data_IF_332597850587
#
_entry.id   IF_332597850587
#
_cell.length_a   1.000
_cell.length_b   1.000
_cell.length_c   1.000
_cell.angle_alpha   90.00
_cell.angle_beta   90.00
_cell.angle_gamma   90.00
#
_symmetry.space_group_name_H-M   'P 1'
#
loop_
_entity.id
_entity.type
_entity.pdbx_description
1 polymer ?
#
# COMPACT_ATOMS: atom_id res chain seq x y z
N UNK A 1 -18.18 -15.90 8.65
CA UNK A 1 -19.00 -16.27 9.87
C UNK A 1 -18.50 -17.08 10.30
N UNK A 2 -18.16 -18.37 9.63
CA UNK A 2 -17.51 -19.89 10.02
C UNK A 2 -16.37 -20.21 10.37
N UNK A 3 -15.25 -19.07 9.59
CA UNK A 3 -14.11 -18.81 10.51
C UNK A 3 -13.90 -18.48 11.77
N UNK A 4 -15.06 -17.47 11.78
CA UNK A 4 -15.18 -16.64 13.29
C UNK A 4 -15.71 -18.13 14.28
N UNK A 5 -16.37 -18.43 13.76
CA UNK A 5 -17.37 -19.86 14.79
C UNK A 5 -15.88 -20.72 15.36
N UNK A 6 -15.18 -21.05 14.00
CA UNK A 6 -14.37 -22.08 14.09
C UNK A 6 -12.86 -22.00 15.24
N UNK A 7 -12.61 -20.55 14.94
CA UNK A 7 -10.91 -19.78 15.45
C UNK A 7 -11.65 -19.62 17.18
N UNK A 8 -12.83 -18.72 16.87
CA UNK A 8 -13.27 -17.78 17.86
C UNK A 8 -14.55 -17.57 18.76
N UNK A 9 -14.77 -18.85 18.74
CA UNK A 9 -16.57 -19.03 19.27
C UNK A 9 -16.86 -18.84 20.23
N UNK A 10 -15.81 -18.28 21.27
CA UNK A 10 -16.78 -17.23 22.18
C UNK A 10 -17.33 -15.71 21.76
N UNK A 11 -16.60 -15.33 20.74
CA UNK A 11 -17.00 -13.81 20.45
C UNK A 11 -17.98 -14.68 19.37
N UNK A 12 -18.17 -15.24 18.95
CA UNK A 12 -19.03 -15.72 17.92
C UNK A 12 -20.43 -14.97 18.31
N UNK A 13 -21.16 -15.14 19.20
CA UNK A 13 -22.24 -14.44 19.80
C UNK A 13 -22.50 -13.32 19.70
N UNK A 14 -21.16 -12.74 19.56
CA UNK A 14 -21.25 -10.74 19.44
C UNK A 14 -21.38 -10.36 18.19
N UNK A 15 -20.81 -11.10 17.41
CA UNK A 15 -20.94 -10.78 15.76
C UNK A 15 -21.97 -11.13 15.25
N UNK A 16 -22.42 -12.86 15.16
CA UNK A 16 -24.20 -13.08 14.52
C UNK A 16 -24.83 -11.92 14.80
N UNK A 17 -24.84 -11.14 15.90
CA UNK A 17 -26.07 -10.43 16.13
C UNK A 17 -25.98 -8.89 14.91
N UNK A 18 -24.55 -9.02 14.05
CA UNK A 18 -24.70 -7.87 13.05
C UNK A 18 -24.53 -8.34 11.92
N UNK A 19 -23.83 -9.60 11.97
CA UNK A 19 -23.33 -10.23 10.78
C UNK A 19 -24.08 -11.41 10.14
N UNK A 20 -25.21 -12.05 10.74
CA UNK A 20 -25.81 -13.84 10.28
C UNK A 20 -26.72 -12.96 9.37
N UNK A 21 -27.43 -12.19 9.61
CA UNK A 21 -28.37 -11.82 8.75
C UNK A 21 -28.39 -10.52 7.62
N UNK A 22 -29.14 -10.56 6.33
CA UNK A 22 -28.48 -9.86 5.33
C UNK A 22 -29.00 -8.43 5.92
N UNK A 23 -28.10 -7.32 5.22
CA UNK A 23 -27.98 -5.90 5.44
C UNK A 23 -28.91 -5.41 3.91
N UNK A 24 -29.95 -4.49 5.11
CA UNK A 24 -30.48 -3.30 4.01
C UNK A 24 -29.12 -2.33 3.84
N UNK A 25 -29.09 -2.00 2.68
CA UNK A 25 -28.28 -0.58 2.62
C UNK A 25 -29.62 0.11 2.04
N UNK A 26 -29.56 1.29 2.42
CA UNK A 26 -30.82 2.51 2.17
C UNK A 26 -29.71 4.08 1.68
N UNK A 27 -30.59 3.88 0.27
CA UNK A 27 -30.05 5.18 -0.28
C UNK A 27 -31.44 6.03 -0.52
N UNK A 28 -30.97 7.33 -0.83
CA UNK A 28 -32.04 8.08 -1.46
C UNK A 28 -31.64 8.30 -3.10
N UNK A 29 -32.48 7.90 -3.93
CA UNK A 29 -32.85 7.77 -5.83
C UNK A 29 -32.35 9.71 -5.75
N UNK A 30 -32.63 10.03 -7.20
CA UNK A 30 -32.63 10.85 -7.81
C UNK A 30 -33.29 11.88 -7.83
N UNK A 31 -35.11 11.15 -7.24
CA UNK A 31 -36.01 11.57 -6.94
C UNK A 31 -36.53 11.54 -5.41
N UNK A 32 -35.07 11.84 -4.63
CA UNK A 32 -35.61 11.67 -3.00
C UNK A 32 -36.05 11.07 -2.48
N UNK A 33 -36.41 9.63 -3.42
CA UNK A 33 -37.53 8.25 -2.78
C UNK A 33 -36.14 7.54 -2.02
N UNK A 34 -36.57 6.74 -1.13
CA UNK A 34 -35.85 6.11 0.06
C UNK A 34 -35.83 4.45 -0.93
N UNK A 35 -34.81 3.71 -1.15
CA UNK A 35 -34.69 2.74 -2.03
C UNK A 35 -33.64 1.56 -0.98
N UNK A 36 -33.95 0.38 -1.13
CA UNK A 36 -33.45 -0.38 -0.58
C UNK A 36 -32.59 -1.84 -1.51
N UNK A 37 -31.31 -1.95 -0.51
CA UNK A 37 -31.00 -3.05 -1.97
C UNK A 37 -30.91 -3.82 -0.44
N UNK A 38 -30.87 -5.16 -0.68
CA UNK A 38 -30.71 -6.62 0.48
C UNK A 38 -28.86 -6.67 0.23
N UNK A 39 -28.05 -6.28 0.90
CA UNK A 39 -26.85 -6.60 1.07
C UNK A 39 -26.12 -8.06 1.36
N UNK A 40 -26.62 -9.69 0.59
CA UNK A 40 -26.21 -10.82 1.42
C UNK A 40 -24.69 -11.39 1.38
N UNK A 41 -24.06 -10.36 0.63
CA UNK A 41 -22.42 -11.07 0.34
C UNK A 41 -21.64 -9.24 0.62
N UNK A 42 -20.29 -9.89 1.53
CA UNK A 42 -19.28 -8.89 1.69
C UNK A 42 -19.55 -8.05 2.76
N UNK A 43 -18.55 -7.26 2.85
CA UNK A 43 -18.59 -6.28 4.06
C UNK A 43 -18.63 -4.82 4.05
N UNK A 44 -19.81 -4.01 4.78
CA UNK A 44 -19.64 -2.78 4.30
C UNK A 44 -18.67 -1.86 4.26
N UNK A 45 -18.01 -0.82 3.51
CA UNK A 45 -16.61 0.08 3.95
C UNK A 45 -17.15 1.11 5.02
N UNK A 46 -16.26 1.10 5.69
CA UNK A 46 -16.30 1.96 7.10
C UNK A 46 -16.82 0.88 8.29
N UNK A 47 -17.22 -0.40 8.14
CA UNK A 47 -17.63 -1.28 9.30
C UNK A 47 -16.18 -1.59 9.60
N UNK A 48 -15.90 -1.21 10.90
CA UNK A 48 -14.94 -1.23 12.29
C UNK A 48 -14.59 -2.64 12.32
N UNK A 49 -15.44 -3.87 12.55
CA UNK A 49 -15.39 -5.09 12.34
C UNK A 49 -15.15 -6.06 10.71
N UNK A 50 -15.69 -5.07 9.89
CA UNK A 50 -15.19 -5.70 8.35
C UNK A 50 -14.14 -6.32 7.85
N UNK A 51 -12.63 -5.30 8.06
CA UNK A 51 -12.04 -5.50 7.69
C UNK A 51 -10.95 -7.23 8.62
N UNK A 52 -11.64 -7.45 9.74
CA UNK A 52 -10.87 -8.11 11.22
C UNK A 52 -11.81 -9.77 9.80
N UNK A 53 -12.78 -9.65 9.57
CA UNK A 53 -13.94 -10.62 9.04
C UNK A 53 -13.52 -11.00 7.92
N UNK A 54 -13.21 -9.97 7.04
CA UNK A 54 -12.43 -10.23 5.05
C UNK A 54 -11.30 -11.19 5.72
N UNK A 55 -9.84 -10.63 6.58
CA UNK A 55 -9.05 -11.54 6.60
C UNK A 55 -8.89 -12.72 6.90
N UNK A 56 -9.98 -12.62 8.33
CA UNK A 56 -10.37 -14.49 8.76
C UNK A 56 -11.11 -15.16 7.54
N UNK A 57 -12.01 -14.56 6.88
CA UNK A 57 -12.30 -15.86 6.05
C UNK A 57 -11.38 -15.91 4.86
N UNK A 58 -10.57 -15.09 4.07
CA UNK A 58 -9.64 -15.12 3.28
C UNK A 58 -8.59 -16.37 3.75
N UNK A 59 -8.16 -15.91 4.79
CA UNK A 59 -6.94 -16.66 5.15
C UNK A 59 -7.02 -18.28 5.20
N UNK A 60 -8.04 -19.02 4.71
CA UNK A 60 -8.06 -20.49 4.66
C UNK A 60 -7.81 -20.63 2.87
N UNK A 61 -8.33 -19.53 2.10
CA UNK A 61 -8.22 -19.83 0.61
C UNK A 61 -6.47 -19.44 0.17
N UNK A 62 -5.54 -18.32 1.10
CA UNK A 62 -4.73 -18.19 1.12
C UNK A 62 -3.77 -19.43 1.58
N UNK A 63 -4.38 -20.00 2.15
CA UNK A 63 -3.43 -21.20 2.69
C UNK A 63 -3.00 -22.58 1.73
N UNK A 64 -5.10 -22.64 0.98
CA UNK A 64 -4.75 -23.58 0.26
C UNK A 64 -4.02 -23.57 -1.17
N UNK A 65 -4.15 -21.60 -1.46
CA UNK A 65 -3.28 -21.34 -2.82
C UNK A 65 -1.65 -21.49 -2.50
N UNK A 66 -1.28 -21.14 -1.23
CA UNK A 66 0.22 -22.03 -0.97
C UNK A 66 0.44 -23.17 -1.28
N UNK A 67 -0.33 -24.57 -0.63
CA UNK A 67 -0.01 -25.61 -0.79
C UNK A 67 0.08 -25.61 -2.08
N UNK A 68 -0.73 -25.47 -2.99
CA UNK A 68 -1.07 -26.10 -4.48
C UNK A 68 0.23 -25.32 -5.11
N UNK A 69 0.63 -23.91 -5.01
CA UNK A 69 1.96 -23.51 -5.58
C UNK A 69 3.29 -24.53 -5.06
N UNK A 70 3.28 -24.20 -3.86
CA UNK A 70 4.56 -25.42 -3.40
C UNK A 70 4.44 -26.67 -3.57
N UNK A 71 3.12 -27.34 -3.69
CA UNK A 71 3.11 -28.96 -4.72
C UNK A 71 3.41 -28.68 -5.83
N UNK A 72 3.51 -28.00 -6.67
CA UNK A 72 4.41 -28.13 -8.04
C UNK A 72 5.25 -27.69 -8.01
N UNK A 73 5.79 -26.92 -7.10
CA UNK A 73 7.56 -26.31 -7.38
C UNK A 73 8.28 -27.02 -6.33
N UNK A 74 8.18 -28.35 -6.05
CA UNK A 74 8.72 -29.48 -5.03
C UNK A 74 8.89 -28.86 -4.03
N UNK A 75 8.14 -27.49 -3.22
CA UNK A 75 8.36 -26.77 -1.82
C UNK A 75 9.48 -25.82 -1.87
N UNK A 76 9.79 -25.69 -3.24
CA UNK A 76 11.10 -24.70 -3.34
C UNK A 76 10.56 -22.71 -3.35
N UNK A 77 10.77 -22.31 -2.10
CA UNK A 77 10.28 -20.71 -3.12
C UNK A 77 10.01 -20.18 -3.64
N UNK A 78 8.36 -20.53 -2.89
CA UNK A 78 6.85 -19.66 -2.68
C UNK A 78 6.69 -18.58 -1.47
N UNK A 79 6.59 -17.30 -1.51
CA UNK A 79 5.84 -16.51 -0.53
C UNK A 79 4.81 -15.96 -0.77
N UNK A 80 3.10 -16.18 -0.34
CA UNK A 80 2.84 -15.00 -0.60
C UNK A 80 2.65 -14.17 0.72
N UNK A 81 2.11 -12.62 0.33
CA UNK A 81 2.25 -11.30 1.06
C UNK A 81 0.86 -11.20 0.87
N UNK A 82 0.20 -10.38 2.07
CA UNK A 82 -1.07 -10.38 1.31
C UNK A 82 -1.17 -9.01 2.39
N UNK A 83 -2.16 -7.65 1.97
CA UNK A 83 -2.53 -6.68 2.78
C UNK A 83 -3.84 -6.54 2.41
N UNK A 84 -4.71 -6.88 3.30
CA UNK A 84 -6.28 -7.16 2.67
C UNK A 84 -6.32 -8.01 1.27
N UNK A 85 -7.13 -7.14 0.61
CA UNK A 85 -7.38 -7.65 -1.23
C UNK A 85 -6.02 -7.69 -2.11
N UNK A 86 -5.16 -6.84 -1.42
CA UNK A 86 -3.85 -6.95 -2.52
C UNK A 86 -2.65 -7.98 -2.29
N UNK A 87 -2.94 -8.57 -2.87
CA UNK A 87 -1.96 -10.75 -2.99
C UNK A 87 -0.84 -10.53 -3.99
N UNK A 88 0.32 -10.55 -3.21
CA UNK A 88 1.52 -10.61 -3.71
C UNK A 88 2.19 -12.11 -3.78
N UNK A 89 2.51 -12.68 -5.05
CA UNK A 89 3.26 -13.73 -4.65
C UNK A 89 4.34 -14.27 -5.59
N UNK A 90 5.94 -14.15 -4.39
CA UNK A 90 6.98 -14.45 -5.19
C UNK A 90 7.29 -15.50 -4.95
N UNK A 91 8.12 -16.47 -5.77
CA UNK A 91 8.15 -17.47 -6.64
C UNK A 91 9.73 -17.73 -7.00
N UNK A 92 10.80 -18.71 -7.25
CA UNK A 92 11.80 -19.09 -7.68
C UNK A 92 11.36 -19.71 -8.94
N UNK A 93 11.62 -18.91 -10.41
CA UNK A 93 11.60 -19.47 -11.54
C UNK A 93 12.66 -20.48 -12.26
N UNK A 94 12.44 -21.72 -13.16
CA UNK A 94 13.96 -22.51 -12.95
C UNK A 94 14.33 -21.63 -14.89
N UNK A 95 15.15 -21.00 -14.93
CA UNK A 95 15.44 -20.37 -16.31
C UNK A 95 15.66 -21.31 -17.01
N UNK A 96 15.51 -22.70 -17.13
CA UNK A 96 15.82 -23.46 -18.00
C UNK A 96 14.99 -24.14 -19.29
N UNK A 97 13.58 -23.53 -18.95
CA UNK A 97 12.86 -23.80 -19.97
C UNK A 97 12.20 -22.49 -20.63
N UNK A 98 12.60 -22.07 -21.79
CA UNK A 98 11.96 -20.83 -22.60
C UNK A 98 10.16 -20.94 -22.57
N UNK A 99 9.85 -22.03 -21.86
CA UNK A 99 8.37 -22.48 -22.14
C UNK A 99 7.55 -22.63 -20.84
N UNK A 100 8.26 -21.86 -19.99
CA UNK A 100 7.50 -21.99 -18.76
C UNK A 100 6.28 -21.50 -18.64
N UNK A 101 4.91 -21.70 -18.63
CA UNK A 101 3.74 -21.84 -18.45
C UNK A 101 3.09 -21.47 -16.40
N UNK A 102 4.43 -21.06 -15.84
CA UNK A 102 4.12 -20.81 -14.21
C UNK A 102 3.60 -19.79 -14.10
N UNK A 103 3.60 -18.59 -15.05
CA UNK A 103 2.82 -17.39 -14.56
C UNK A 103 1.46 -17.88 -14.80
N UNK A 104 1.07 -18.22 -15.91
CA UNK A 104 -0.57 -18.65 -16.75
C UNK A 104 -0.94 -20.16 -15.47
N UNK A 105 0.16 -20.49 -15.01
CA UNK A 105 -0.56 -21.40 -13.94
C UNK A 105 -0.65 -20.83 -12.55
N UNK A 106 0.01 -20.24 -12.24
CA UNK A 106 -0.40 -19.24 -10.77
C UNK A 106 -1.26 -18.45 -10.69
N UNK A 107 -1.61 -18.08 -12.22
CA UNK A 107 -2.70 -17.08 -12.34
C UNK A 107 -4.00 -17.91 -12.01
N UNK A 108 -4.27 -19.05 -12.62
CA UNK A 108 -5.24 -20.25 -12.58
C UNK A 108 -5.54 -20.58 -11.47
N UNK A 109 -4.55 -20.77 -10.90
CA UNK A 109 -5.20 -21.35 -9.22
C UNK A 109 -5.37 -20.56 -8.54
N UNK A 110 -4.75 -19.34 -8.71
CA UNK A 110 -4.96 -18.08 -7.86
C UNK A 110 -6.79 -17.49 -7.79
N UNK A 111 -6.70 -17.62 -9.14
CA UNK A 111 -7.71 -17.38 -9.43
C UNK A 111 -9.20 -18.35 -8.84
N UNK A 112 -8.93 -19.35 -9.28
CA UNK A 112 -9.52 -20.25 -8.31
C UNK A 112 -9.84 -20.63 -6.97
N UNK A 113 -9.00 -20.03 -6.83
CA UNK A 113 -9.04 -20.34 -4.71
C UNK A 113 -9.52 -19.36 -4.51
N UNK A 114 -9.46 -17.97 -4.98
CA UNK A 114 -9.81 -16.78 -4.39
C UNK A 114 -11.51 -16.47 -4.94
N UNK A 115 -11.40 -17.36 -6.16
CA UNK A 115 -13.29 -17.40 -6.23
C UNK A 115 -14.06 -18.21 -5.77
N UNK A 116 -13.62 -18.93 -4.72
CA UNK A 116 -13.86 -20.09 -3.69
C UNK A 116 -14.69 -19.16 -2.74
N UNK A 117 -13.97 -17.99 -2.13
CA UNK A 117 -13.99 -16.81 -1.23
C UNK A 117 -14.81 -16.03 -1.68
N UNK A 118 -14.91 -15.81 -3.38
CA UNK A 118 -16.10 -14.72 -3.42
C UNK A 118 -15.39 -13.93 -4.13
N UNK A 119 -14.02 -14.01 -3.86
CA UNK A 119 -13.21 -12.65 -5.02
C UNK A 119 -12.67 -13.01 -6.25
N UNK A 120 -12.78 -12.11 -7.66
CA UNK A 120 -12.28 -11.94 -8.48
C UNK A 120 -10.92 -11.02 -8.69
N UNK A 121 -9.90 -11.83 -9.40
CA UNK A 121 -8.85 -11.40 -9.77
C UNK A 121 -9.38 -9.77 -10.90
N UNK A 122 -8.62 -8.59 -10.96
CA UNK A 122 -8.59 -7.66 -11.45
C UNK A 122 -7.61 -7.68 -12.24
N UNK A 123 -7.51 -8.08 -13.82
CA UNK A 123 -6.31 -7.90 -14.92
C UNK A 123 -5.80 -6.53 -14.44
N UNK A 124 -6.42 -5.55 -15.05
CA UNK A 124 -5.83 -4.36 -15.28
C UNK A 124 -5.40 -3.88 -14.19
N UNK A 125 -5.20 -4.46 -12.40
CA UNK A 125 -4.33 -4.36 -11.42
C UNK A 125 -3.63 -4.68 -11.25
N UNK A 126 -3.50 -6.33 -11.85
CA UNK A 126 -2.28 -7.17 -11.68
C UNK A 126 -1.29 -6.88 -12.54
N UNK A 127 0.03 -7.07 -12.11
CA UNK A 127 1.40 -7.13 -13.15
C UNK A 127 1.75 -8.36 -12.23
N UNK A 128 3.11 -8.53 -13.63
CA UNK A 128 4.16 -10.00 -12.94
C UNK A 128 5.03 -8.46 -13.37
N UNK A 129 6.47 -9.18 -12.80
CA UNK A 129 7.25 -8.55 -12.67
C UNK A 129 8.59 -9.60 -12.59
N UNK A 130 9.84 -9.71 -12.97
CA UNK A 130 10.81 -10.17 -12.62
C UNK A 130 12.44 -9.18 -12.97
N UNK A 131 13.48 -9.48 -11.75
CA UNK A 131 14.30 -8.94 -12.25
C UNK A 131 15.56 -9.09 -13.66
N UNK A 132 15.05 -10.56 -13.89
CA UNK A 132 15.52 -10.59 -15.48
C UNK A 132 15.45 -9.94 -16.27
N UNK A 133 13.90 -9.26 -15.82
CA UNK A 133 13.37 -8.80 -17.76
C UNK A 133 13.87 -7.31 -17.74
N UNK A 134 14.86 -6.52 -16.89
CA UNK A 134 15.46 -5.86 -17.03
C UNK A 134 15.64 -5.46 -18.43
N UNK A 135 16.63 -5.72 -19.04
CA UNK A 135 17.45 -6.05 -20.31
C UNK A 135 16.46 -6.29 -21.50
N UNK A 136 15.50 -6.89 -21.34
CA UNK A 136 14.45 -7.20 -22.45
C UNK A 136 14.00 -6.47 -22.98
N UNK A 137 13.54 -6.43 -24.58
CA UNK A 137 12.94 -5.20 -25.06
C UNK A 137 11.43 -5.60 -24.78
N UNK A 138 11.21 -6.78 -24.69
CA UNK A 138 9.74 -7.93 -24.40
C UNK A 138 9.81 -9.05 -23.21
N UNK A 139 8.55 -9.16 -22.74
CA UNK A 139 8.78 -10.11 -21.85
C UNK A 139 8.44 -11.67 -22.66
N UNK A 140 9.44 -12.46 -22.19
CA UNK A 140 9.53 -13.91 -22.79
C UNK A 140 8.66 -14.50 -22.65
N UNK A 141 7.55 -14.25 -22.00
CA UNK A 141 6.72 -15.03 -21.46
C UNK A 141 4.99 -14.71 -21.73
N UNK A 142 4.26 -15.56 -22.21
CA UNK A 142 2.77 -15.59 -22.57
C UNK A 142 2.22 -14.98 -21.24
N UNK A 143 1.79 -13.52 -21.43
CA UNK A 143 0.79 -13.40 -20.04
C UNK A 143 -0.90 -13.50 -20.58
N UNK A 144 -1.64 -13.63 -19.77
CA UNK A 144 -3.10 -13.57 -19.75
C UNK A 144 -3.40 -12.28 -20.50
N UNK A 145 -4.26 -11.86 -21.63
CA UNK A 145 -4.99 -10.85 -22.01
C UNK A 145 -5.24 -10.21 -20.50
N UNK A 146 -5.00 -8.78 -20.36
CA UNK A 146 -4.92 -8.24 -19.12
C UNK A 146 -4.28 -7.78 -18.37
N UNK A 147 -3.48 -8.79 -18.38
CA UNK A 147 -2.23 -8.74 -17.39
C UNK A 147 -0.96 -7.77 -17.63
N UNK A 148 -0.61 -6.94 -17.75
CA UNK A 148 0.50 -6.49 -18.23
C UNK A 148 2.15 -6.64 -17.37
N UNK A 149 3.04 -7.63 -18.35
CA UNK A 149 4.28 -7.50 -17.56
C UNK A 149 5.02 -6.19 -17.38
N UNK A 150 5.50 -5.82 -16.34
CA UNK A 150 6.43 -4.44 -16.33
C UNK A 150 8.00 -5.18 -16.28
N UNK A 151 8.61 -4.38 -17.08
CA UNK A 151 10.11 -4.48 -16.93
C UNK A 151 11.08 -3.82 -16.48
N UNK A 152 10.26 -2.72 -15.76
CA UNK A 152 10.92 -1.23 -15.09
C UNK A 152 10.97 -1.76 -13.56
N UNK A 153 9.56 -2.59 -13.01
CA UNK A 153 9.35 -2.44 -12.06
C UNK A 153 7.95 -2.86 -11.43
N UNK A 154 7.72 -2.61 -9.76
CA UNK A 154 6.24 -3.15 -9.41
C UNK A 154 6.13 -2.07 -8.03
N UNK A 155 5.11 -2.00 -8.11
CA UNK A 155 4.66 -1.56 -6.74
C UNK A 155 3.93 -2.29 -5.56
N UNK A 156 4.28 -2.36 -4.08
CA UNK A 156 4.02 -3.13 -3.21
C UNK A 156 3.85 -2.38 -1.90
N UNK A 157 2.35 -1.82 -1.27
CA UNK A 157 2.07 -1.55 -0.57
C UNK A 157 2.90 0.26 -0.26
N UNK A 158 2.23 0.61 -1.48
CA UNK A 158 2.79 1.76 -1.90
C UNK A 158 4.32 2.36 -2.00
N UNK A 159 5.17 1.58 -1.76
CA UNK A 159 6.74 1.65 -2.34
C UNK A 159 7.10 0.73 -3.63
N UNK A 160 8.01 1.48 -4.42
CA UNK A 160 8.06 1.32 -5.81
C UNK A 160 9.89 0.29 -5.75
N UNK A 161 9.66 -0.87 -6.07
CA UNK A 161 10.70 -1.76 -6.75
C UNK A 161 11.01 -1.88 -7.76
N UNK A 162 12.35 -2.15 -8.84
CA UNK A 162 12.85 -2.51 -10.12
C UNK A 162 13.51 -1.98 -10.34
N UNK A 163 13.95 -0.89 -11.31
CA UNK A 163 15.16 -0.14 -11.55
C UNK A 163 15.36 1.28 -11.07
N UNK A 164 16.50 1.64 -10.99
CA UNK A 164 17.09 2.79 -10.02
C UNK A 164 16.57 3.58 -10.88
N UNK A 165 15.76 4.10 -12.42
CA UNK A 165 15.05 5.31 -12.58
C UNK A 165 13.57 5.12 -12.08
N UNK A 166 12.81 3.50 -11.73
CA UNK A 166 11.33 3.58 -11.53
C UNK A 166 11.42 4.27 -10.41
N UNK A 167 12.26 3.44 -9.03
CA UNK A 167 12.36 3.90 -8.08
C UNK A 167 12.64 5.30 -7.75
N UNK A 168 12.88 6.09 -8.22
CA UNK A 168 13.44 7.32 -8.41
C UNK A 168 12.38 8.50 -9.06
N UNK A 169 12.30 7.78 -10.11
CA UNK A 169 10.66 8.13 -10.27
C UNK A 169 9.65 8.35 -9.53
N UNK A 170 8.78 7.22 -8.81
CA UNK A 170 8.10 7.48 -7.81
C UNK A 170 8.47 7.95 -6.87
N UNK A 171 9.61 7.75 -6.34
CA UNK A 171 10.23 8.90 -4.79
C UNK A 171 9.92 9.83 -5.36
N UNK A 172 10.49 10.90 -6.67
CA UNK A 172 10.21 12.31 -6.75
C UNK A 172 8.79 12.21 -6.75
N UNK A 173 7.62 11.57 -7.64
CA UNK A 173 5.95 11.78 -7.29
C UNK A 173 5.78 11.78 -5.91
N UNK A 174 6.30 11.67 -4.85
CA UNK A 174 5.87 11.14 -3.41
C UNK A 174 6.15 12.15 -2.95
N UNK A 175 7.59 12.59 -3.43
CA UNK A 175 7.39 14.53 -2.31
C UNK A 175 7.38 15.41 -3.24
N UNK A 176 7.25 15.54 -4.48
CA UNK A 176 6.13 16.19 -4.74
C UNK A 176 4.34 16.96 -4.51
N UNK A 177 4.07 15.46 -4.14
CA UNK A 177 3.12 15.60 -3.24
C UNK A 177 2.92 16.20 -1.93
N UNK A 178 4.24 15.38 -1.42
CA UNK A 178 4.47 16.48 0.00
C UNK A 178 4.44 17.63 -0.40
N UNK A 179 5.17 17.64 -1.21
CA UNK A 179 5.64 19.72 -1.99
C UNK A 179 4.44 20.17 -1.89
N UNK A 180 3.51 19.94 -2.93
CA UNK A 180 2.42 20.94 -2.89
C UNK A 180 1.53 20.88 -1.77
N UNK A 181 1.18 19.71 -0.98
CA UNK A 181 0.53 20.17 0.28
C UNK A 181 1.46 20.79 1.11
N UNK A 182 2.90 21.04 1.11
CA UNK A 182 3.35 21.84 2.66
C UNK A 182 2.88 23.33 1.32
N UNK A 183 2.86 23.55 0.35
CA UNK A 183 2.75 24.97 -0.63
C UNK A 183 1.10 24.83 0.15
N UNK A 184 0.07 24.47 0.03
CA UNK A 184 -1.48 24.24 0.48
C UNK A 184 -1.86 24.59 1.69
N UNK A 185 -0.68 23.86 2.21
CA UNK A 185 -0.39 24.76 4.25
C UNK A 185 -0.16 26.28 4.23
N UNK A 186 1.12 26.81 3.14
CA UNK A 186 1.24 27.84 3.47
C UNK A 186 0.14 28.99 3.32
N UNK A 187 -0.76 28.49 2.53
CA UNK A 187 -1.98 29.43 2.15
C UNK A 187 -3.30 29.64 3.21
N UNK A 188 -3.10 28.40 4.65
CA UNK A 188 -3.65 28.37 5.38
C UNK A 188 -3.71 29.77 6.39
N UNK A 189 -2.67 30.54 6.41
CA UNK A 189 -2.82 31.60 6.84
C UNK A 189 -2.67 32.07 8.72
N UNK A 190 -3.02 30.75 9.28
CA UNK A 190 -2.64 30.62 10.84
C UNK A 190 -1.42 29.77 11.25
N UNK A 191 -0.15 30.28 11.44
CA UNK A 191 0.66 29.98 11.89
C UNK A 191 0.81 28.51 12.90
N UNK A 192 -0.42 28.77 13.51
CA UNK A 192 -0.12 27.40 14.84
C UNK A 192 -0.87 26.19 13.70
N UNK A 193 -2.09 26.62 13.11
CA UNK A 193 -3.06 25.46 12.87
C UNK A 193 -2.02 24.78 11.16
N UNK A 194 -0.93 25.42 10.56
CA UNK A 194 -0.63 25.35 9.96
C UNK A 194 0.93 24.30 10.29
N UNK A 195 1.18 24.51 11.10
CA UNK A 195 2.13 23.57 11.84
C UNK A 195 1.61 22.40 12.16
N UNK A 196 0.36 22.18 12.97
CA UNK A 196 0.10 21.13 12.97
C UNK A 196 -0.41 20.23 12.02
N UNK A 197 -1.06 20.93 10.81
CA UNK A 197 -1.13 20.30 9.59
C UNK A 197 0.22 19.70 8.88
N UNK A 198 1.10 20.44 9.29
CA UNK A 198 2.52 20.10 8.54
C UNK A 198 3.06 18.98 9.67
N UNK A 199 3.01 18.70 10.62
CA UNK A 199 3.38 17.41 11.51
C UNK A 199 2.38 16.35 11.54
N UNK A 200 0.93 16.81 11.24
CA UNK A 200 -0.12 15.58 11.53
C UNK A 200 -0.16 14.82 9.38
N UNK A 201 -0.26 15.99 8.45
CA UNK A 201 -0.05 15.71 7.00
C UNK A 201 1.04 15.26 6.55
N UNK A 202 2.02 16.32 6.41
CA UNK A 202 3.30 16.36 5.16
C UNK A 202 4.30 15.05 6.30
N UNK A 203 4.53 15.32 7.29
CA UNK A 203 5.80 14.78 8.33
C UNK A 203 5.27 13.11 7.66
N UNK A 204 4.21 12.13 8.11
CA UNK A 204 4.15 10.86 8.01
C UNK A 204 3.94 10.19 6.67
N UNK A 205 3.75 11.02 6.15
CA UNK A 205 3.89 10.85 4.39
C UNK A 205 5.20 10.30 4.36
N UNK A 206 6.40 11.48 4.75
CA UNK A 206 7.66 11.04 4.74
C UNK A 206 8.29 10.16 5.19
N UNK A 207 7.67 9.82 6.59
CA UNK A 207 8.38 8.98 7.57
C UNK A 207 7.73 7.46 7.02
N UNK A 208 6.34 7.64 6.35
CA UNK A 208 6.10 6.39 5.62
C UNK A 208 7.17 6.07 4.70
N UNK A 209 7.33 7.11 3.42
CA UNK A 209 7.92 7.19 2.63
C UNK A 209 9.46 6.54 2.80
N UNK A 210 9.94 7.10 3.72
CA UNK A 210 11.43 6.24 4.59
C UNK A 210 11.29 4.99 4.98
N UNK A 211 10.32 4.46 5.43
CA UNK A 211 10.00 3.26 5.81
C UNK A 211 9.93 2.10 4.10
N UNK A 212 9.29 2.75 3.61
CA UNK A 212 9.10 1.48 2.25
C UNK A 212 10.33 2.21 0.86
N UNK A 213 10.88 3.18 1.22
CA UNK A 213 12.26 3.36 0.11
C UNK A 213 13.05 4.11 0.99
N UNK A 214 13.54 4.05 1.79
CA UNK A 214 14.88 4.02 2.76
C UNK A 214 15.94 4.01 2.05
N UNK A 215 16.11 2.44 2.30
CA UNK A 215 17.53 1.59 1.83
C UNK A 215 17.39 2.19 -0.45
N UNK A 216 16.68 2.26 -0.51
CA UNK A 216 16.26 2.32 -2.02
C UNK A 216 17.11 3.87 -2.86
N UNK A 217 16.78 5.16 -1.59
CA UNK A 217 17.13 6.00 -1.89
C UNK A 217 18.85 6.74 -1.55
N UNK A 218 19.40 7.30 -2.38
CA UNK A 218 20.67 8.06 -1.98
C UNK A 218 20.49 8.81 -0.91
N UNK A 219 21.02 8.98 0.39
CA UNK A 219 21.77 10.33 0.98
C UNK A 219 21.17 11.48 0.60
N UNK A 220 21.59 11.96 -0.29
CA UNK A 220 21.33 13.05 -0.89
C UNK A 220 20.28 13.50 -1.88
N UNK A 221 19.62 12.21 -1.86
CA UNK A 221 17.85 12.85 -2.32
C UNK A 221 17.16 12.58 -1.16
N UNK A 222 17.18 12.38 -0.12
CA UNK A 222 16.51 12.25 0.97
C UNK A 222 16.78 14.34 1.54
N UNK A 223 18.14 14.57 1.52
CA UNK A 223 18.46 15.41 2.04
C UNK A 223 17.83 16.65 1.30
N UNK A 224 17.75 16.42 -0.16
CA UNK A 224 17.14 17.29 -1.32
C UNK A 224 15.41 17.47 -0.86
N UNK A 225 14.84 16.82 -0.26
CA UNK A 225 13.27 16.96 0.21
C UNK A 225 13.38 17.02 1.82
N UNK A 226 14.38 16.80 2.36
CA UNK A 226 14.40 17.61 4.07
C UNK A 226 14.67 19.04 3.57
N UNK A 227 15.59 19.81 2.85
CA UNK A 227 16.03 21.27 2.53
C UNK A 227 14.94 21.98 1.96
N UNK A 228 13.64 21.24 1.12
CA UNK A 228 12.61 21.69 0.40
C UNK A 228 11.56 21.92 1.27
N UNK A 229 11.46 20.94 1.91
CA UNK A 229 10.31 21.11 2.78
C UNK A 229 10.65 21.74 4.30
N UNK A 230 11.95 22.11 4.98
CA UNK A 230 12.50 22.88 5.25
C UNK A 230 12.26 23.74 5.15
N UNK A 231 12.30 24.53 3.58
CA UNK A 231 11.66 25.91 3.14
C UNK A 231 10.86 25.81 3.12
N UNK A 232 9.62 25.07 3.15
CA UNK A 232 8.44 25.06 2.89
C UNK A 232 7.87 25.35 4.19
N UNK A 233 8.17 25.23 5.39
CA UNK A 233 7.97 25.16 7.16
C UNK A 233 8.17 26.63 7.27
N UNK A 234 9.50 27.10 7.12
CA UNK A 234 10.08 28.08 7.14
C UNK A 234 9.11 29.39 6.57
N UNK A 235 8.32 29.26 5.67
CA UNK A 235 7.70 30.24 5.39
C UNK A 235 6.25 30.48 5.80
N UNK A 236 5.77 28.67 6.22
CA UNK A 236 4.53 28.70 6.86
C UNK A 236 4.76 29.53 8.73
N UNK A 237 6.12 29.25 9.12
CA UNK A 237 6.33 29.58 10.29
C UNK A 237 6.60 31.80 10.30
N UNK A 238 7.11 32.05 9.19
CA UNK A 238 7.48 33.46 8.90
C UNK A 238 9.05 33.69 9.47
N UNK A 239 9.90 32.68 9.60
CA UNK A 239 11.04 32.94 9.87
C UNK A 239 11.76 33.30 8.51
N UNK A 240 12.92 33.97 8.71
CA UNK A 240 14.36 34.04 7.89
C UNK A 240 15.31 33.10 7.36
N UNK A 241 15.29 33.19 6.43
CA UNK A 241 16.68 32.00 6.31
C UNK A 241 17.50 32.29 7.51
N UNK A 242 17.93 33.38 7.50
CA UNK A 242 18.99 33.69 8.83
C UNK A 242 18.47 32.89 9.93
N UNK A 243 17.48 33.21 10.71
CA UNK A 243 16.75 32.70 11.65
C UNK A 243 16.98 30.83 11.52
N UNK A 244 16.20 30.37 10.30
CA UNK A 244 16.00 28.96 10.56
C UNK A 244 17.60 28.63 10.24
N UNK A 245 18.56 29.03 9.77
CA UNK A 245 19.98 28.74 9.93
C UNK A 245 20.45 28.50 11.20
N UNK A 246 19.99 29.22 12.38
CA UNK A 246 20.46 29.20 13.69
C UNK A 246 19.46 28.36 14.75
N UNK A 247 18.14 27.81 14.10
CA UNK A 247 17.19 26.88 15.14
C UNK A 247 16.75 26.33 14.55
N UNK A 248 17.02 25.58 13.05
CA UNK A 248 16.70 24.35 12.53
C UNK A 248 17.37 23.05 12.89
N UNK A 249 18.59 23.06 13.79
CA UNK A 249 18.95 22.01 14.60
C UNK A 249 18.05 21.54 15.54
N UNK A 250 17.45 22.64 16.48
CA UNK A 250 16.29 22.64 17.12
C UNK A 250 14.97 21.94 17.02
N UNK A 251 14.82 22.46 15.48
CA UNK A 251 13.12 22.38 14.99
C UNK A 251 13.37 20.42 14.92
N UNK A 252 14.55 19.76 14.61
CA UNK A 252 14.59 18.38 13.98
C UNK A 252 15.05 17.46 15.77
N UNK A 253 15.21 17.97 16.84
CA UNK A 253 14.94 17.57 18.12
C UNK A 253 13.58 16.80 18.28
N UNK A 254 13.53 15.91 18.95
CA UNK A 254 12.02 15.40 19.69
C UNK A 254 11.41 16.30 20.98
N UNK A 255 10.10 16.00 20.45
CA UNK A 255 9.19 17.48 21.42
C UNK A 255 9.88 16.96 22.98
N UNK A 256 10.56 15.89 23.22
CA UNK A 256 10.74 16.00 24.75
C UNK A 256 11.65 15.97 24.65
N UNK A 257 12.59 16.61 23.67
CA UNK A 257 13.50 17.04 23.77
C UNK A 257 13.57 18.50 24.24
N UNK A 258 12.59 19.46 23.71
CA UNK A 258 12.27 20.49 23.44
C UNK A 258 12.23 20.95 21.90
N UNK A 259 12.16 20.34 21.20
CA UNK A 259 12.39 20.40 19.60
C UNK A 259 10.87 20.58 19.23
N UNK A 260 10.53 20.05 17.94
CA UNK A 260 9.48 20.72 17.14
C UNK A 260 9.20 18.95 16.27
N UNK A 261 9.96 18.03 16.77
CA UNK A 261 9.79 16.71 16.35
C UNK A 261 9.66 15.89 14.98
N UNK A 262 10.78 17.25 13.97
CA UNK A 262 10.77 16.53 12.48
C UNK A 262 11.61 16.00 12.68
N UNK A 263 11.43 14.94 11.75
CA UNK A 263 12.25 14.10 11.21
C UNK A 263 13.76 14.45 10.35
N UNK A 264 14.58 14.16 10.74
CA UNK A 264 15.42 14.20 9.79
C UNK A 264 15.83 13.37 9.00
N UNK A 265 15.88 13.39 7.48
CA UNK A 265 15.67 12.11 6.84
C UNK A 265 17.16 11.70 6.22
N UNK A 266 17.95 12.71 5.72
CA UNK A 266 19.54 12.40 5.68
C UNK A 266 20.31 11.35 6.54
N UNK A 267 19.51 11.08 8.11
CA UNK A 267 20.33 10.49 8.86
C UNK A 267 19.63 9.26 8.69
N UNK A 268 19.12 8.74 8.20
CA UNK A 268 18.19 7.13 7.82
C UNK A 268 19.15 6.49 6.94
#
# INVERSE_FOLDING_TARGET
MNELHTHFSHLYPFFALWYDTPSDLVFRDQGCVLRKIKYEEGVQQGDVAGPLLFCLGLKPSLGRLLSDLQGKHEGKGCFIGVFMEDVSIVFLFSSTHYQDDSILHIWKVSAARLQEFGLTLHPGKSSVHSPLWRYMQQCPYTCLPGIVPSLTGFRLCGGANGTAAYERAHFQEKVDEAKALGKAIEEYGDPRGAHLLFHFCVLPKLVYLTRIMGDMMQRADWAAADRELGESWVRVMGFSPMEWGQVSEQAYLSQYQGGLGFTHFDTV
#
